data_IF_572928785156
#
_entry.id   IF_572928785156
#
_cell.length_a   1.000
_cell.length_b   1.000
_cell.length_c   1.000
_cell.angle_alpha   90.00
_cell.angle_beta   90.00
_cell.angle_gamma   90.00
#
_symmetry.space_group_name_H-M   'P 1'
#
loop_
_entity.id
_entity.type
_entity.pdbx_description
1 polymer ?
#
# COMPACT_ATOMS: atom_id res chain seq x y z
N UNK A 1 2.32 -8.76 -16.99
CA UNK A 1 2.13 -10.27 -16.55
C UNK A 1 0.40 -10.91 -17.31
N UNK A 2 0.39 -12.11 -17.66
CA UNK A 2 -1.22 -12.33 -18.18
C UNK A 2 -2.12 -12.57 -17.14
N UNK A 3 -3.50 -12.31 -17.34
CA UNK A 3 -4.50 -12.34 -16.19
C UNK A 3 -4.65 -13.34 -15.53
N UNK A 4 -4.64 -14.28 -15.79
CA UNK A 4 -4.66 -15.76 -15.50
C UNK A 4 -3.34 -16.14 -14.48
N UNK A 5 -2.63 -15.32 -14.39
CA UNK A 5 -1.27 -15.43 -13.46
C UNK A 5 -1.36 -14.68 -12.70
N UNK A 6 -2.08 -13.41 -12.91
CA UNK A 6 -2.17 -12.30 -11.45
C UNK A 6 -3.20 -12.91 -10.77
N UNK A 7 -4.20 -13.45 -10.84
CA UNK A 7 -5.30 -13.74 -10.12
C UNK A 7 -4.92 -14.94 -9.83
N UNK A 8 -4.09 -16.44 -9.60
CA UNK A 8 -3.71 -17.43 -9.10
C UNK A 8 -2.35 -16.79 -8.16
N UNK A 9 -1.79 -15.94 -8.44
CA UNK A 9 -0.60 -15.14 -7.62
C UNK A 9 -1.01 -14.39 -6.66
N UNK A 10 -2.50 -13.74 -6.79
CA UNK A 10 -2.87 -12.79 -5.80
C UNK A 10 -3.60 -13.59 -5.03
N UNK A 11 -4.29 -14.71 -5.21
CA UNK A 11 -4.87 -15.81 -4.59
C UNK A 11 -4.25 -15.81 -3.74
N UNK A 12 -2.97 -17.01 -3.96
CA UNK A 12 -2.03 -17.50 -3.31
C UNK A 12 -1.52 -17.03 -2.18
N UNK A 13 -1.04 -15.59 -2.68
CA UNK A 13 -0.43 -15.07 -1.42
C UNK A 13 -1.40 -14.40 -0.36
N UNK A 14 -2.60 -13.96 -0.91
CA UNK A 14 -3.99 -13.64 -0.01
C UNK A 14 -4.29 -14.52 1.03
N UNK A 15 -3.86 -16.25 0.89
CA UNK A 15 -4.29 -16.83 1.77
C UNK A 15 -3.17 -16.87 2.82
N UNK A 16 -2.25 -15.92 2.68
CA UNK A 16 -0.82 -16.16 3.94
C UNK A 16 -1.12 -14.91 4.59
N UNK A 17 -0.90 -14.65 5.98
CA UNK A 17 -0.75 -13.86 6.96
C UNK A 17 0.24 -12.70 5.86
N UNK A 18 0.45 -11.10 6.70
CA UNK A 18 2.06 -10.71 6.52
C UNK A 18 2.92 -11.04 6.97
N UNK A 19 2.82 -11.83 8.22
CA UNK A 19 4.05 -12.57 8.52
C UNK A 19 4.56 -13.01 7.75
N UNK A 20 3.98 -14.37 6.78
CA UNK A 20 4.20 -15.23 6.35
C UNK A 20 4.91 -14.80 5.03
N UNK A 21 4.36 -13.73 4.53
CA UNK A 21 4.78 -13.44 3.19
C UNK A 21 5.92 -12.42 3.77
N UNK A 22 6.25 -11.80 4.75
CA UNK A 22 7.60 -11.42 4.89
C UNK A 22 8.62 -12.48 4.63
N UNK A 23 8.37 -13.45 5.40
CA UNK A 23 9.50 -15.08 5.34
C UNK A 23 9.22 -15.47 3.87
N UNK A 24 8.01 -15.52 2.86
CA UNK A 24 8.28 -16.12 1.47
C UNK A 24 8.72 -15.08 0.77
N UNK A 25 8.10 -13.92 0.59
CA UNK A 25 8.46 -13.22 -0.66
C UNK A 25 10.07 -12.94 -1.13
N UNK A 26 10.80 -13.10 -0.33
CA UNK A 26 12.35 -12.85 -0.69
C UNK A 26 12.81 -13.72 -1.49
N UNK A 27 12.25 -15.32 -1.19
CA UNK A 27 12.62 -16.28 -2.35
C UNK A 27 12.10 -16.48 -2.87
N UNK A 28 10.89 -15.93 -3.38
CA UNK A 28 10.09 -16.06 -4.51
C UNK A 28 10.50 -14.93 -5.54
N UNK A 29 10.77 -13.68 -4.91
CA UNK A 29 11.22 -12.51 -5.34
C UNK A 29 12.69 -12.85 -6.21
N UNK A 30 13.51 -13.66 -5.54
CA UNK A 30 14.81 -14.00 -6.16
C UNK A 30 14.41 -15.04 -7.70
N UNK A 31 13.55 -15.90 -6.99
CA UNK A 31 13.14 -17.21 -8.14
C UNK A 31 12.27 -16.00 -9.38
N UNK A 32 11.51 -15.03 -9.17
CA UNK A 32 10.61 -14.06 -9.89
C UNK A 32 11.12 -13.17 -9.89
N UNK A 33 12.09 -12.54 -10.19
CA UNK A 33 12.59 -11.12 -10.29
C UNK A 33 11.62 -9.84 -10.67
N UNK A 34 10.98 -10.00 -11.29
CA UNK A 34 10.11 -9.20 -12.46
C UNK A 34 8.58 -9.05 -12.24
N UNK A 35 7.93 -9.97 -11.20
CA UNK A 35 6.76 -10.28 -10.77
C UNK A 35 6.26 -8.84 -9.79
N UNK A 36 5.26 -8.76 -10.61
CA UNK A 36 4.41 -7.42 -9.92
C UNK A 36 4.47 -7.13 -8.49
N UNK A 37 3.24 -8.53 -8.74
CA UNK A 37 2.69 -8.47 -7.14
C UNK A 37 3.89 -8.99 -6.09
N UNK A 38 4.55 -9.98 -6.30
CA UNK A 38 5.90 -10.02 -5.53
C UNK A 38 6.63 -8.63 -4.93
N UNK A 39 6.86 -8.19 -5.75
CA UNK A 39 7.75 -6.97 -5.75
C UNK A 39 6.80 -6.24 -4.82
N UNK A 40 5.72 -5.86 -4.98
CA UNK A 40 4.91 -5.03 -4.67
C UNK A 40 4.59 -5.41 -3.20
N UNK A 41 4.20 -6.56 -2.64
CA UNK A 41 4.10 -7.02 -1.41
C UNK A 41 5.27 -6.82 -0.78
N UNK A 42 6.27 -7.18 -1.21
CA UNK A 42 7.46 -7.55 -0.69
C UNK A 42 7.85 -5.93 -0.33
N UNK A 43 7.84 -4.77 -1.21
CA UNK A 43 7.78 -3.47 -0.83
C UNK A 43 6.99 -3.03 0.39
N UNK A 44 6.20 -3.21 0.43
CA UNK A 44 5.01 -3.30 1.51
C UNK A 44 5.86 -3.90 3.30
N UNK A 45 5.99 -5.54 2.88
CA UNK A 45 6.78 -5.50 3.87
C UNK A 45 7.72 -5.23 4.88
N UNK A 46 8.82 -4.72 3.61
CA UNK A 46 10.00 -3.88 4.09
C UNK A 46 9.44 -2.59 4.59
N UNK A 47 8.56 -1.92 4.02
CA UNK A 47 8.09 -0.48 4.95
C UNK A 47 7.51 -0.56 6.19
N UNK A 48 6.82 -1.82 6.76
CA UNK A 48 6.33 -2.38 7.82
C UNK A 48 7.66 -2.51 8.35
N UNK A 49 8.44 -3.09 8.43
CA UNK A 49 10.01 -3.48 8.98
C UNK A 49 10.61 -2.18 9.07
N UNK A 50 10.27 -0.86 8.97
CA UNK A 50 10.99 0.15 8.75
C UNK A 50 12.44 0.02 7.69
N UNK A 51 12.37 -0.92 7.10
CA UNK A 51 13.61 -0.88 6.08
C UNK A 51 13.21 -0.15 4.95
N UNK A 52 12.17 1.15 4.37
CA UNK A 52 12.27 2.06 4.19
C UNK A 52 13.03 2.21 2.35
N UNK A 53 13.95 2.02 2.41
CA UNK A 53 15.06 2.15 1.13
C UNK A 53 14.67 0.99 0.32
N UNK A 54 14.94 0.03 0.89
CA UNK A 54 14.28 -1.41 0.38
C UNK A 54 13.25 -1.89 -0.08
N UNK A 55 12.21 -1.23 0.80
CA UNK A 55 10.60 -1.39 0.19
C UNK A 55 10.70 -0.73 -1.18
N UNK A 56 11.05 0.63 -1.11
CA UNK A 56 11.06 1.57 -2.50
C UNK A 56 11.32 1.24 -3.25
N UNK A 57 13.11 0.64 -3.24
CA UNK A 57 13.33 -0.56 -4.73
C UNK A 57 12.43 -1.28 -4.62
N UNK A 58 11.89 -2.14 -4.29
CA UNK A 58 10.83 -3.21 -4.55
C UNK A 58 9.52 -2.58 -5.10
N UNK A 59 8.97 -1.43 -4.66
CA UNK A 59 7.70 -0.73 -5.38
C UNK A 59 8.20 -0.11 -6.80
N UNK A 60 9.76 0.45 -6.57
CA UNK A 60 9.88 0.72 -8.20
C UNK A 60 9.69 0.26 -9.41
N UNK A 61 10.14 -1.47 -8.92
CA UNK A 61 10.40 -2.33 -9.87
C UNK A 61 9.02 -2.98 -10.00
N UNK A 62 8.08 -3.16 -8.78
CA UNK A 62 6.87 -3.34 -9.29
C UNK A 62 5.90 -2.52 -10.46
N UNK A 63 5.83 -1.16 -9.69
CA UNK A 63 5.50 -0.10 -11.08
C UNK A 63 5.93 -0.26 -12.18
N UNK A 64 7.25 -0.62 -12.32
CA UNK A 64 7.71 -0.76 -13.51
C UNK A 64 7.51 -2.09 -14.41
N UNK A 65 7.24 -3.14 -13.89
CA UNK A 65 6.68 -4.04 -14.35
C UNK A 65 5.02 -4.09 -14.59
N UNK A 66 4.55 -3.33 -13.93
CA UNK A 66 3.24 -3.45 -14.08
C UNK A 66 2.29 -1.99 -13.64
N UNK A 67 2.33 -0.69 -14.71
CA UNK A 67 2.57 0.55 -14.24
C UNK A 67 0.88 1.09 -13.86
N UNK A 68 0.06 -0.08 -14.05
CA UNK A 68 -1.37 0.16 -13.98
C UNK A 68 -1.57 0.13 -12.42
N UNK A 69 -0.29 -0.24 -11.89
CA UNK A 69 -0.50 -0.28 -10.20
C UNK A 69 0.08 0.91 -9.50
N UNK A 70 -0.63 2.45 -9.29
CA UNK A 70 -0.79 3.51 -9.52
C UNK A 70 -0.39 3.58 -7.62
N UNK A 71 -0.73 2.91 -7.05
CA UNK A 71 -0.81 3.19 -5.76
C UNK A 71 1.02 2.39 -5.36
N UNK A 72 1.56 1.90 -6.39
CA UNK A 72 3.26 1.52 -6.44
C UNK A 72 3.72 2.64 -6.48
N UNK A 73 3.33 3.45 -7.11
CA UNK A 73 4.28 4.85 -7.31
C UNK A 73 4.16 5.76 -6.42
N UNK A 74 2.69 5.80 -5.82
CA UNK A 74 2.04 6.48 -4.65
C UNK A 74 3.43 6.12 -3.21
N UNK A 75 3.52 4.84 -3.22
CA UNK A 75 4.28 4.54 -2.30
C UNK A 75 5.84 4.69 -2.15
N UNK A 76 6.06 4.89 -3.31
CA UNK A 76 7.67 5.04 -4.11
C UNK A 76 7.68 6.67 -3.44
N UNK A 77 7.27 7.28 -4.03
CA UNK A 77 7.38 9.19 -3.63
C UNK A 77 6.87 8.76 -2.12
N UNK A 78 6.03 8.59 -1.48
CA UNK A 78 5.57 8.50 -0.22
C UNK A 78 6.85 7.42 1.15
N UNK A 79 7.45 6.76 0.13
CA UNK A 79 8.73 6.13 1.07
C UNK A 79 9.78 6.50 0.57
N UNK A 80 10.02 7.48 -0.60
CA UNK A 80 11.34 8.17 -0.78
C UNK A 80 11.04 9.69 0.25
N UNK A 81 10.12 10.15 0.42
CA UNK A 81 9.89 11.52 1.60
C UNK A 81 10.09 11.10 3.29
N UNK A 82 9.46 9.94 3.60
CA UNK A 82 9.89 9.04 4.66
C UNK A 82 11.51 8.94 4.96
N UNK A 83 12.40 8.37 4.17
CA UNK A 83 13.49 8.52 4.20
C UNK A 83 13.94 9.74 4.84
N UNK A 84 13.95 10.65 4.09
CA UNK A 84 13.82 11.64 4.45
C UNK A 84 14.11 12.37 5.96
N UNK A 85 12.57 11.85 6.40
CA UNK A 85 11.93 12.48 7.38
C UNK A 85 12.07 11.17 8.48
N UNK A 86 13.28 11.36 9.07
CA UNK A 86 13.35 10.91 10.31
C UNK A 86 11.77 10.28 11.59
N UNK A 87 12.10 9.28 12.21
CA UNK A 87 10.65 9.67 13.57
C UNK A 87 9.26 10.15 12.75
N UNK A 88 8.88 10.54 11.76
CA UNK A 88 7.51 10.37 10.66
C UNK A 88 6.64 9.42 11.26
N UNK A 89 5.07 9.83 11.31
CA UNK A 89 4.62 8.55 10.77
C UNK A 89 4.00 8.27 9.47
N UNK A 90 3.59 6.52 8.97
CA UNK A 90 3.78 7.15 7.71
C UNK A 90 2.50 7.79 6.93
N UNK A 91 1.56 7.60 8.07
CA UNK A 91 0.02 8.48 7.29
C UNK A 91 0.20 10.09 7.23
N UNK A 92 0.74 10.86 7.56
CA UNK A 92 1.14 12.23 6.95
C UNK A 92 2.03 12.20 5.72
N UNK A 93 2.97 11.95 6.03
CA UNK A 93 3.58 11.33 4.46
C UNK A 93 3.22 11.31 3.45
N UNK A 94 2.61 9.69 3.75
CA UNK A 94 1.44 9.75 2.21
C UNK A 94 0.21 10.42 2.32
N UNK A 95 -0.29 10.83 2.82
CA UNK A 95 -1.17 12.08 2.46
C UNK A 95 -0.83 13.77 2.00
N UNK A 96 0.42 13.63 2.78
CA UNK A 96 1.04 14.57 1.82
C UNK A 96 1.52 14.28 0.24
N UNK A 97 1.99 13.66 0.27
CA UNK A 97 2.40 13.11 -1.04
C UNK A 97 0.96 12.83 -1.95
N UNK A 98 -0.23 12.47 -1.63
CA UNK A 98 -1.25 12.31 -2.08
C UNK A 98 -1.84 13.22 -2.67
N UNK A 99 -1.83 14.44 -1.76
CA UNK A 99 -2.56 16.02 -2.24
C UNK A 99 -1.36 16.42 -3.36
N UNK A 100 0.16 16.35 -3.20
CA UNK A 100 1.44 16.54 -4.03
C UNK A 100 1.59 16.30 -5.40
N UNK A 101 0.57 14.86 -5.67
CA UNK A 101 0.34 14.01 -7.07
C UNK A 101 -1.13 14.44 -7.31
N UNK A 102 -1.68 15.48 -7.15
CA UNK A 102 -2.80 15.87 -7.55
C UNK A 102 -3.76 14.86 -7.11
N UNK A 103 -3.83 13.75 -6.07
CA UNK A 103 -4.95 12.90 -5.72
C UNK A 103 -4.92 12.01 -6.52
N UNK A 104 -4.05 11.03 -6.78
CA UNK A 104 -4.58 9.68 -7.29
C UNK A 104 -5.17 8.91 -7.06
N UNK A 105 -6.33 8.71 -7.61
CA UNK A 105 -7.11 7.04 -7.22
C UNK A 105 -6.83 5.96 -7.82
N UNK A 106 -5.81 5.66 -6.74
CA UNK A 106 -5.25 4.23 -7.30
C UNK A 106 -6.77 2.98 -6.66
N UNK A 107 -6.98 2.62 -7.27
CA UNK A 107 -7.80 1.43 -7.75
C UNK A 107 -8.87 1.33 -8.62
N UNK A 108 -8.77 2.27 -9.70
CA UNK A 108 -9.23 2.37 -10.78
C UNK A 108 -8.73 1.29 -12.03
N UNK A 109 -7.88 0.42 -11.80
CA UNK A 109 -7.60 -0.37 -12.84
C UNK A 109 -8.06 -1.71 -12.50
N UNK A 110 -8.36 -2.57 -13.38
CA UNK A 110 -8.61 -4.13 -12.24
C UNK A 110 -7.75 -4.68 -11.94
N UNK A 111 -6.17 -4.98 -12.43
CA UNK A 111 -5.35 -5.39 -11.79
C UNK A 111 -5.09 -4.99 -10.18
N UNK A 112 -5.01 -3.50 -10.21
CA UNK A 112 -4.70 -3.03 -8.68
C UNK A 112 -5.74 -3.40 -7.72
N UNK A 113 -7.29 -3.32 -8.27
CA UNK A 113 -8.35 -3.72 -7.65
C UNK A 113 -8.13 -4.81 -6.80
N UNK A 114 -8.27 -5.75 -7.87
CA UNK A 114 -7.66 -7.68 -7.62
C UNK A 114 -6.76 -7.39 -6.54
N UNK A 115 -5.37 -6.81 -6.71
CA UNK A 115 -4.64 -6.72 -5.74
C UNK A 115 -5.18 -6.20 -4.12
N UNK A 116 -5.69 -4.91 -4.21
CA UNK A 116 -6.08 -4.34 -3.23
C UNK A 116 -6.96 -4.74 -2.47
N UNK A 117 -7.73 -5.55 -3.45
CA UNK A 117 -9.39 -5.87 -2.63
C UNK A 117 -9.34 -7.39 -1.78
N UNK A 118 -8.30 -8.73 -2.47
CA UNK A 118 -7.29 -9.39 -2.06
C UNK A 118 -6.88 -9.07 -0.58
N UNK A 119 -6.18 -7.58 -0.18
CA UNK A 119 -5.38 -7.73 1.36
C UNK A 119 -6.55 -6.84 1.73
N UNK A 120 -7.97 -6.58 1.54
CA UNK A 120 -8.42 -5.71 2.75
C UNK A 120 -8.63 -6.12 3.84
N UNK A 121 -8.40 -6.14 4.91
CA UNK A 121 -8.50 -6.26 5.87
C UNK A 121 -10.09 -5.55 6.46
N UNK A 122 -10.67 -6.56 7.27
CA UNK A 122 -12.36 -6.12 7.85
C UNK A 122 -11.73 -5.19 9.07
N UNK A 123 -12.53 -3.82 9.09
CA UNK A 123 -12.28 -3.34 9.96
C UNK A 123 -13.62 -3.04 10.38
N UNK A 124 -14.48 -2.97 11.80
CA UNK A 124 -15.76 -2.26 12.15
C UNK A 124 -14.95 -0.58 11.71
N UNK A 125 -16.86 -0.15 11.23
CA UNK A 125 -16.63 1.63 11.40
C UNK A 125 -16.09 2.36 9.50
N UNK A 126 -15.35 1.33 9.40
CA UNK A 126 -14.77 1.66 7.98
C UNK A 126 -15.73 2.22 6.92
N UNK A 127 -17.20 0.87 7.41
CA UNK A 127 -18.09 1.66 6.30
C UNK A 127 -18.55 3.04 6.24
N UNK A 128 -18.28 3.95 6.86
CA UNK A 128 -18.57 5.43 7.54
C UNK A 128 -17.72 6.29 7.16
N UNK A 129 -16.30 5.44 7.14
CA UNK A 129 -14.97 6.26 7.24
C UNK A 129 -14.72 6.91 6.14
N UNK A 130 -14.16 8.14 5.46
CA UNK A 130 -13.68 8.72 4.36
C UNK A 130 -13.31 7.79 2.87
N UNK A 131 -13.57 8.12 1.79
CA UNK A 131 -13.38 7.24 0.57
C UNK A 131 -11.75 7.39 0.60
N UNK A 132 -10.97 7.88 1.27
CA UNK A 132 -9.50 8.18 1.06
C UNK A 132 -8.85 7.26 2.08
N UNK A 133 -9.31 6.98 3.30
CA UNK A 133 -9.32 6.14 4.42
C UNK A 133 -9.58 5.06 4.02
N UNK A 134 -10.66 4.65 3.52
CA UNK A 134 -11.27 3.32 3.01
C UNK A 134 -10.01 2.91 1.54
N UNK A 135 -9.65 3.86 0.95
CA UNK A 135 -8.64 3.03 -0.27
C UNK A 135 -7.31 3.21 0.52
N UNK A 136 -7.26 3.77 1.58
CA UNK A 136 -5.55 3.92 2.65
C UNK A 136 -5.56 2.34 2.94
N UNK A 137 -6.72 2.10 3.23
CA UNK A 137 -6.88 0.56 4.41
C UNK A 137 -6.28 -0.59 3.59
N UNK A 138 -6.49 -0.27 2.24
CA UNK A 138 -6.64 -1.43 1.61
C UNK A 138 -4.88 -1.86 1.07
N UNK A 139 -4.31 -0.73 1.52
CA UNK A 139 -2.77 -1.26 0.88
C UNK A 139 -2.81 -2.08 1.92
N UNK A 140 -1.46 -2.95 1.69
CA UNK A 140 -0.85 -4.02 2.79
C UNK A 140 0.35 -3.76 3.81
N UNK A 141 -0.31 -2.84 4.45
CA UNK A 141 0.42 -1.99 5.12
C UNK A 141 -0.22 -2.06 6.89
N UNK A 142 0.59 -2.93 7.47
CA UNK A 142 0.28 -2.78 9.34
C UNK A 142 0.18 -1.25 9.39
N UNK A 143 1.63 -0.94 9.70
CA UNK A 143 1.60 0.26 10.52
C UNK A 143 0.65 1.24 9.76
N UNK A 144 -0.02 1.66 8.29
CA UNK A 144 -0.52 1.99 8.21
C UNK A 144 -1.68 2.35 8.17
N UNK A 145 -2.18 0.67 8.96
CA UNK A 145 -3.90 0.55 9.13
C UNK A 145 -4.15 0.60 10.62
N UNK A 146 -2.55 0.82 11.10
CA UNK A 146 -2.94 1.13 13.12
C UNK A 146 -2.45 2.66 13.03
N UNK A 147 -2.09 3.33 12.34
CA UNK A 147 -2.40 4.96 12.30
C UNK A 147 -3.21 5.72 11.77
N UNK A 148 -4.17 4.33 10.68
CA UNK A 148 -5.21 4.92 10.40
C UNK A 148 -6.49 4.62 11.54
N UNK A 149 -6.62 3.36 12.32
CA UNK A 149 -7.65 3.33 13.19
C UNK A 149 -7.21 3.92 14.67
N UNK A 150 -5.88 4.48 14.59
CA UNK A 150 -5.81 5.45 16.16
C UNK A 150 -5.91 7.24 15.30
N UNK A 151 -6.66 6.94 14.03
CA UNK A 151 -6.72 8.43 13.55
C UNK A 151 -8.11 8.60 13.56
N UNK A 152 -9.15 7.47 13.08
CA UNK A 152 -10.35 7.64 13.43
C UNK A 152 -11.46 7.85 13.92
N UNK A 153 -11.13 7.91 15.09
CA UNK A 153 -11.71 8.71 16.68
C UNK A 153 -11.17 9.70 16.92
N UNK A 154 -10.18 10.17 16.78
CA UNK A 154 -10.00 11.53 16.96
C UNK A 154 -9.72 12.35 15.89
N UNK A 155 -10.71 13.57 15.83
CA UNK A 155 -10.41 15.13 14.81
C UNK A 155 -9.48 15.34 14.85
N UNK A 156 -8.21 15.16 15.11
CA UNK A 156 -7.08 15.95 15.13
C UNK A 156 -6.89 16.62 14.08
N UNK A 157 -6.31 17.80 13.64
CA UNK A 157 -6.26 18.81 12.63
C UNK A 157 -5.46 18.66 11.64
N UNK A 158 -4.46 17.16 11.95
CA UNK A 158 -2.93 16.45 10.86
C UNK A 158 -4.20 16.13 9.84
N UNK A 159 -5.44 15.33 10.16
CA UNK A 159 -6.23 14.12 9.48
C UNK A 159 -7.26 15.08 8.47
N UNK A 160 -7.57 16.07 8.18
CA UNK A 160 -7.89 16.72 7.11
C UNK A 160 -8.22 16.64 6.05
N UNK A 161 -6.87 16.27 5.14
CA UNK A 161 -6.98 15.72 3.74
C UNK A 161 -7.65 13.91 3.76
N UNK A 162 -7.76 13.48 5.29
CA UNK A 162 -8.65 12.09 5.02
C UNK A 162 -10.48 12.67 5.22
N UNK A 163 -10.57 13.73 5.88
CA UNK A 163 -12.33 14.22 6.58
C UNK A 163 -12.72 15.25 5.42
N UNK A 164 -11.88 15.72 4.37
CA UNK A 164 -12.44 17.12 3.62
C UNK A 164 -12.51 16.81 2.13
N UNK A 165 -12.51 15.54 1.62
CA UNK A 165 -12.83 14.86 0.54
C UNK A 165 -13.91 14.66 -0.02
N UNK A 166 -14.91 15.42 -0.05
CA UNK A 166 -16.30 14.88 -0.77
C UNK A 166 -16.35 13.79 -1.77
N UNK A 167 -17.67 13.36 -1.46
CA UNK A 167 -18.49 12.25 -2.48
C UNK A 167 -17.87 12.26 -3.69
#
# INVERSE_FOLDING_TARGET
>A
MKRHQLIQTVQRYAQLTLRQLAERLPAEAAARPRCPVTRYLLGCCCLDQGRAALGVRHLMVAYHAEPRLESAALLVFAGLSWIGQREAALLPVLLTTWDEFRRPQFDRTWPERLLLDAFAAPEPGLGQAPLLARRLWRLPLTTLRDQIREAMPSPAAALYPLLAVPV
#
